data_IF_375325745741
#
_entry.id   IF_375325745741
#
_cell.length_a   1.000
_cell.length_b   1.000
_cell.length_c   1.000
_cell.angle_alpha   90.00
_cell.angle_beta   90.00
_cell.angle_gamma   90.00
#
_symmetry.space_group_name_H-M   'P 1'
#
loop_
_entity.id
_entity.type
_entity.pdbx_description
1 polymer ?
#
# COMPACT_ATOMS: atom_id res chain seq x y z
N UNK A 1 7.02 -16.85 -28.94
CA UNK A 1 7.20 -16.38 -27.65
C UNK A 1 8.68 -15.54 -27.45
N UNK A 2 8.21 -14.39 -26.88
CA UNK A 2 9.29 -13.49 -26.32
C UNK A 2 10.17 -13.92 -25.57
N UNK A 3 11.29 -13.41 -26.14
CA UNK A 3 13.06 -13.65 -25.31
C UNK A 3 12.83 -13.38 -23.98
N UNK A 4 13.60 -14.06 -22.96
CA UNK A 4 13.43 -13.28 -21.80
C UNK A 4 14.46 -12.10 -21.34
N UNK A 5 15.50 -11.95 -22.29
CA UNK A 5 16.16 -10.57 -22.61
C UNK A 5 15.86 -9.54 -23.16
N UNK A 6 14.52 -10.03 -24.22
CA UNK A 6 13.72 -8.52 -24.39
C UNK A 6 12.86 -8.50 -23.16
N UNK A 7 12.14 -9.29 -22.84
CA UNK A 7 11.49 -8.99 -21.32
C UNK A 7 11.79 -7.93 -19.92
N UNK A 8 13.49 -8.53 -20.07
CA UNK A 8 14.00 -7.94 -19.09
C UNK A 8 14.20 -6.75 -19.42
N UNK A 9 14.77 -6.58 -20.54
CA UNK A 9 15.14 -4.61 -21.25
C UNK A 9 13.65 -4.20 -21.03
N UNK A 10 12.65 -4.41 -21.24
CA UNK A 10 11.53 -4.00 -21.43
C UNK A 10 11.08 -3.45 -19.75
N UNK A 11 11.46 -4.30 -18.79
CA UNK A 11 11.65 -4.29 -17.63
C UNK A 11 12.20 -3.07 -16.79
N UNK A 12 13.68 -2.93 -17.61
CA UNK A 12 14.89 -2.56 -17.21
C UNK A 12 14.24 -0.74 -17.49
N UNK A 13 13.48 -1.04 -18.67
CA UNK A 13 13.59 0.84 -19.60
C UNK A 13 12.60 1.09 -18.63
N UNK A 14 11.86 0.40 -17.96
CA UNK A 14 10.11 1.28 -17.37
C UNK A 14 10.69 1.47 -16.05
N UNK A 15 11.75 0.52 -15.23
CA UNK A 15 12.27 1.19 -13.75
C UNK A 15 13.13 2.29 -14.27
N UNK A 16 13.91 2.16 -15.07
CA UNK A 16 14.71 3.46 -15.53
C UNK A 16 13.97 4.55 -15.63
N UNK A 17 12.86 4.60 -16.56
CA UNK A 17 11.83 6.14 -16.65
C UNK A 17 11.38 6.20 -15.77
N UNK A 18 10.83 5.31 -14.71
CA UNK A 18 9.98 5.47 -13.56
C UNK A 18 11.25 6.77 -12.90
N UNK A 19 12.29 5.99 -12.15
CA UNK A 19 13.52 6.66 -11.49
C UNK A 19 13.64 7.92 -12.14
N UNK A 20 13.61 8.30 -13.62
CA UNK A 20 13.68 9.88 -13.78
C UNK A 20 12.86 10.25 -14.04
N UNK A 21 11.56 10.24 -12.93
CA UNK A 21 10.17 10.93 -12.60
C UNK A 21 9.21 10.85 -13.81
N UNK A 22 9.44 10.05 -14.94
CA UNK A 22 8.29 9.96 -15.75
C UNK A 22 7.06 9.18 -15.08
N UNK A 23 6.01 9.29 -15.62
CA UNK A 23 4.66 8.77 -15.15
C UNK A 23 4.81 7.05 -15.33
N UNK A 24 4.91 6.65 -13.73
CA UNK A 24 4.72 4.94 -13.84
C UNK A 24 4.03 4.46 -14.77
N UNK A 25 2.56 4.48 -15.41
CA UNK A 25 1.78 4.02 -15.86
C UNK A 25 2.18 3.97 -17.15
N UNK A 26 2.38 5.37 -18.12
CA UNK A 26 3.30 5.08 -19.46
C UNK A 26 4.48 4.33 -20.10
N UNK A 27 5.44 4.92 -18.29
CA UNK A 27 6.70 3.89 -18.31
C UNK A 27 6.43 2.66 -18.22
N UNK A 28 5.40 1.95 -17.75
CA UNK A 28 5.18 0.88 -17.88
C UNK A 28 4.77 -0.23 -18.96
N UNK A 29 3.77 0.91 -19.92
CA UNK A 29 3.29 0.79 -20.99
C UNK A 29 4.45 0.74 -22.31
N UNK A 30 5.07 1.68 -22.29
CA UNK A 30 6.56 1.86 -22.97
C UNK A 30 7.65 1.02 -22.73
N UNK A 31 7.66 0.49 -21.85
CA UNK A 31 8.83 -0.80 -21.34
C UNK A 31 7.84 -2.27 -21.68
N UNK A 32 7.12 -2.24 -21.53
CA UNK A 32 6.12 -3.54 -22.69
C UNK A 32 6.08 -3.47 -24.04
N UNK A 33 5.85 -2.52 -24.07
CA UNK A 33 6.13 -2.27 -26.08
C UNK A 33 7.84 -2.54 -26.58
N UNK A 34 8.81 -1.54 -25.92
CA UNK A 34 9.97 -2.39 -25.86
C UNK A 34 10.48 -3.67 -25.64
N UNK A 35 9.99 -4.09 -25.03
CA UNK A 35 10.24 -5.32 -24.36
C UNK A 35 9.68 -6.34 -25.66
N UNK A 36 8.44 -6.34 -25.97
CA UNK A 36 7.95 -7.44 -26.65
C UNK A 36 8.47 -7.70 -28.53
N UNK A 37 8.85 -6.18 -28.95
CA UNK A 37 9.48 -5.65 -30.25
C UNK A 37 10.53 -6.31 -29.69
N UNK A 38 11.76 -5.54 -28.47
CA UNK A 38 13.28 -5.92 -28.98
C UNK A 38 13.25 -7.74 -28.46
N UNK A 39 12.04 -8.36 -27.92
CA UNK A 39 12.35 -9.69 -27.40
C UNK A 39 11.48 -10.85 -28.49
N UNK A 40 11.99 -10.01 -30.06
CA UNK A 40 11.40 -10.87 -31.38
C UNK A 40 9.58 -10.97 -31.69
N UNK A 41 8.50 -10.67 -30.77
CA UNK A 41 7.57 -10.27 -31.41
C UNK A 41 6.85 -9.40 -32.38
N UNK A 42 6.12 -9.58 -33.41
CA UNK A 42 5.71 -9.22 -34.25
C UNK A 42 5.09 -7.55 -32.94
N UNK A 43 4.73 -5.96 -34.10
CA UNK A 43 3.56 -5.22 -33.24
C UNK A 43 2.58 -5.68 -33.03
N UNK A 44 1.95 -6.21 -33.64
CA UNK A 44 0.64 -6.90 -33.52
C UNK A 44 0.31 -7.50 -32.04
N UNK A 45 1.63 -8.74 -32.09
CA UNK A 45 1.66 -9.78 -31.26
C UNK A 45 1.71 -9.27 -29.84
N UNK A 46 3.11 -8.38 -30.04
CA UNK A 46 3.05 -7.38 -28.38
C UNK A 46 1.88 -6.39 -28.14
N UNK A 47 1.05 -6.15 -28.88
CA UNK A 47 -0.06 -5.01 -28.59
C UNK A 47 -1.05 -5.62 -27.86
N UNK A 48 -1.07 -7.80 -28.73
CA UNK A 48 -1.71 -8.21 -28.30
C UNK A 48 -1.86 -8.74 -26.50
N UNK A 49 -0.42 -8.92 -26.38
CA UNK A 49 -0.46 -9.76 -25.01
C UNK A 49 0.08 -8.12 -24.28
N UNK A 50 0.27 -6.94 -24.11
CA UNK A 50 -0.26 -6.20 -23.61
C UNK A 50 -1.32 -5.77 -23.11
N UNK A 51 -2.70 -6.28 -24.05
CA UNK A 51 -4.18 -5.61 -23.91
C UNK A 51 -4.64 -7.16 -22.81
N UNK A 52 -3.93 -8.33 -23.06
CA UNK A 52 -4.30 -9.35 -22.32
C UNK A 52 -3.92 -9.25 -21.15
N UNK A 53 -2.75 -9.10 -20.80
CA UNK A 53 -2.46 -8.51 -19.73
C UNK A 53 -2.83 -7.35 -19.08
N UNK A 54 -2.81 -6.84 -19.54
CA UNK A 54 -4.00 -5.43 -18.74
C UNK A 54 -5.88 -5.71 -18.29
N UNK A 55 -6.05 -6.68 -19.62
CA UNK A 55 -7.76 -7.09 -19.16
C UNK A 55 -7.29 -8.16 -17.89
N UNK A 56 -6.53 -8.35 -18.02
CA UNK A 56 -6.48 -9.62 -16.45
C UNK A 56 -6.18 -8.33 -15.20
N UNK A 57 -6.24 -7.13 -15.20
CA UNK A 57 -5.59 -6.10 -14.09
C UNK A 57 -7.42 -6.45 -13.42
N UNK A 58 -8.42 -6.14 -14.59
CA UNK A 58 -9.70 -5.56 -14.36
C UNK A 58 -10.23 -6.09 -13.22
N UNK A 59 -10.71 -6.96 -12.59
CA UNK A 59 -10.79 -7.97 -11.11
C UNK A 59 -10.28 -6.61 -10.24
N UNK A 60 -8.78 -6.63 -10.03
CA UNK A 60 -8.31 -5.73 -8.80
C UNK A 60 -8.49 -3.99 -9.05
N UNK A 61 -8.34 -3.74 -10.14
CA UNK A 61 -9.09 -2.25 -10.49
C UNK A 61 -10.77 -1.67 -9.95
N UNK A 62 -11.15 -2.91 -10.26
CA UNK A 62 -12.48 -2.43 -9.86
C UNK A 62 -12.89 -2.37 -8.33
N UNK A 63 -12.17 -3.72 -7.81
CA UNK A 63 -12.03 -3.59 -6.51
C UNK A 63 -11.18 -2.54 -5.44
N UNK A 64 -10.21 -1.93 -6.28
CA UNK A 64 -9.75 -1.35 -5.50
C UNK A 64 -10.41 0.30 -6.10
N UNK A 65 -11.04 0.82 -6.89
CA UNK A 65 -11.59 1.35 -7.28
C UNK A 65 -12.84 1.78 -6.11
N UNK A 66 -13.66 0.37 -6.18
CA UNK A 66 -14.93 0.68 -5.08
C UNK A 66 -14.17 0.64 -3.33
N UNK A 67 -12.69 0.21 -2.75
CA UNK A 67 -12.61 0.45 -1.94
C UNK A 67 -12.25 1.94 -1.33
N UNK A 68 -12.15 3.06 -2.56
CA UNK A 68 -12.27 4.13 -2.19
C UNK A 68 -13.11 4.62 -1.68
N UNK A 69 -14.97 4.24 -1.73
CA UNK A 69 -16.03 4.83 -0.87
C UNK A 69 -15.46 4.37 0.73
N UNK A 70 -15.44 3.61 0.93
CA UNK A 70 -14.64 4.03 2.63
C UNK A 70 -13.35 4.95 2.95
N UNK A 71 -12.66 4.60 2.39
CA UNK A 71 -11.46 5.51 2.30
C UNK A 71 -11.98 7.25 1.63
N UNK A 72 -12.60 7.30 0.92
CA UNK A 72 -13.09 8.69 1.17
C UNK A 72 -13.98 9.27 1.99
N UNK A 73 -14.91 8.44 2.89
CA UNK A 73 -15.71 8.17 3.94
C UNK A 73 -15.02 8.74 5.18
N UNK A 74 -14.20 7.95 5.70
CA UNK A 74 -13.38 7.94 6.79
C UNK A 74 -12.71 9.40 6.79
N UNK A 75 -11.97 9.71 5.59
CA UNK A 75 -10.82 10.91 5.03
C UNK A 75 -11.77 11.84 5.86
N UNK A 76 -13.12 12.54 5.16
CA UNK A 76 -14.03 13.50 4.57
C UNK A 76 -14.78 13.27 5.95
N UNK A 77 -15.30 12.93 6.55
CA UNK A 77 -16.16 13.13 7.56
C UNK A 77 -15.34 13.13 9.11
N UNK A 78 -14.12 13.35 8.74
CA UNK A 78 -12.96 13.62 10.05
C UNK A 78 -13.15 12.02 10.73
N UNK A 79 -13.65 11.18 10.25
CA UNK A 79 -13.38 9.82 11.34
C UNK A 79 -12.31 9.96 11.47
N UNK A 80 -11.49 9.45 10.38
CA UNK A 80 -10.07 9.32 10.93
C UNK A 80 -8.91 9.82 11.89
N UNK A 81 -9.46 11.15 11.69
CA UNK A 81 -8.89 12.40 12.75
C UNK A 81 -9.62 11.74 14.16
N UNK A 82 -10.78 11.44 14.56
CA UNK A 82 -11.51 11.17 15.62
C UNK A 82 -10.43 10.03 15.70
N UNK A 83 -10.48 9.00 15.50
CA UNK A 83 -9.96 7.64 16.19
C UNK A 83 -8.44 8.11 15.99
N UNK A 84 -7.80 8.47 15.49
CA UNK A 84 -6.25 8.95 16.12
C UNK A 84 -5.89 9.31 17.60
N UNK A 85 -7.10 10.68 17.35
CA UNK A 85 -6.92 11.50 18.68
C UNK A 85 -7.85 10.79 20.40
N UNK A 86 -8.83 10.04 19.62
CA UNK A 86 -9.12 9.17 20.96
C UNK A 86 -7.91 8.43 21.21
N UNK A 87 -7.21 7.44 20.63
CA UNK A 87 -6.44 6.50 20.65
C UNK A 87 -5.19 7.11 21.26
N UNK A 88 -4.94 8.62 20.78
CA UNK A 88 -3.61 9.06 21.75
C UNK A 88 -4.44 9.84 22.73
N UNK A 89 -5.20 10.04 22.93
CA UNK A 89 -5.50 11.01 24.34
C UNK A 89 -5.81 9.80 26.02
N UNK A 90 -6.44 8.76 24.98
CA UNK A 90 -6.55 6.97 25.97
C UNK A 90 -5.17 6.52 26.58
N UNK A 91 -3.97 6.82 25.81
CA UNK A 91 -2.97 6.22 25.92
C UNK A 91 -1.69 7.00 26.84
N UNK A 92 -2.20 8.25 26.74
CA UNK A 92 -1.74 9.37 27.28
C UNK A 92 -0.09 10.07 26.77
N UNK A 93 0.82 10.80 27.57
CA UNK A 93 2.50 11.40 27.08
C UNK A 93 3.15 10.36 27.32
N UNK A 94 2.94 9.40 28.58
CA UNK A 94 3.86 8.58 28.99
C UNK A 94 4.43 7.55 27.72
N UNK A 95 3.13 7.19 26.90
CA UNK A 95 3.38 5.77 26.17
C UNK A 95 3.27 7.17 24.31
N UNK A 96 3.67 8.34 24.40
CA UNK A 96 3.45 8.69 23.12
C UNK A 96 4.30 8.33 22.11
N UNK A 97 5.00 7.51 21.90
CA UNK A 97 5.42 6.33 20.85
C UNK A 97 4.84 5.50 20.45
N UNK A 98 4.35 4.86 21.04
CA UNK A 98 3.50 3.56 21.13
C UNK A 98 1.92 4.13 20.60
N UNK A 99 1.34 4.97 21.09
CA UNK A 99 0.51 5.79 21.23
C UNK A 99 0.54 6.15 19.13
N UNK A 100 1.24 7.27 18.95
CA UNK A 100 1.72 7.29 17.39
C UNK A 100 1.53 5.59 16.63
N UNK A 101 1.95 5.17 17.29
CA UNK A 101 2.47 3.78 16.09
C UNK A 101 1.09 3.32 16.40
N UNK A 102 0.19 3.11 17.32
CA UNK A 102 -0.94 2.36 17.05
C UNK A 102 -2.03 3.23 16.49
N UNK A 103 -2.05 4.56 16.49
CA UNK A 103 -2.71 5.50 15.91
C UNK A 103 -2.79 5.63 14.50
N UNK A 104 -1.28 5.24 13.78
CA UNK A 104 -1.63 5.17 12.26
C UNK A 104 -1.59 3.54 11.93
N UNK A 105 -1.58 2.89 13.36
CA UNK A 105 -1.52 1.20 12.48
C UNK A 105 -3.23 1.13 12.43
N UNK A 106 -4.11 1.23 13.32
CA UNK A 106 -5.19 1.19 13.24
C UNK A 106 -5.51 2.28 12.11
N UNK A 107 -5.10 3.28 11.86
CA UNK A 107 -6.02 4.19 10.79
C UNK A 107 -5.71 3.15 9.27
N UNK A 108 -4.23 2.57 8.93
CA UNK A 108 -3.96 2.35 7.73
C UNK A 108 -4.64 0.60 7.98
N UNK A 109 -5.14 -0.28 8.73
CA UNK A 109 -5.69 -1.31 9.45
C UNK A 109 -6.77 -1.15 8.93
N UNK A 110 -7.66 -0.08 8.74
CA UNK A 110 -9.25 -0.11 8.66
C UNK A 110 -8.93 0.62 6.85
N UNK A 111 -8.23 0.77 6.19
CA UNK A 111 -8.24 0.67 5.12
C UNK A 111 -7.88 2.56 4.88
N UNK A 112 -7.44 3.12 5.58
CA UNK A 112 -7.11 4.51 5.58
C UNK A 112 -5.71 4.59 4.74
N UNK A 113 -4.88 5.30 3.39
CA UNK A 113 -3.54 5.50 2.85
C UNK A 113 -3.07 5.60 3.77
N UNK A 114 -1.58 5.28 3.83
CA UNK A 114 -0.12 5.44 4.84
C UNK A 114 0.13 6.89 5.03
N UNK A 115 0.27 7.35 3.91
CA UNK A 115 0.34 9.24 3.62
C UNK A 115 -0.71 10.32 4.01
N UNK A 116 -2.06 9.81 4.24
CA UNK A 116 -3.24 10.37 4.79
C UNK A 116 -3.37 9.86 6.02
N UNK A 117 -2.66 8.70 6.65
CA UNK A 117 -2.68 8.55 8.04
C UNK A 117 -1.84 9.37 8.52
N UNK A 118 -0.83 9.12 8.44
CA UNK A 118 0.51 10.11 8.56
C UNK A 118 -0.03 11.95 8.89
N UNK A 119 -0.49 12.23 7.79
CA UNK A 119 -0.63 13.58 7.86
C UNK A 119 -2.05 13.78 8.79
N UNK A 120 -3.06 12.79 8.85
CA UNK A 120 -3.63 13.60 9.44
C UNK A 120 -3.52 13.52 11.19
N UNK A 121 -2.47 12.10 11.16
CA UNK A 121 -2.20 11.95 12.66
C UNK A 121 -0.89 13.21 12.99
N UNK A 122 -0.55 13.91 12.06
CA UNK A 122 0.69 14.56 12.44
C UNK A 122 0.17 15.96 13.35
N UNK A 123 -0.48 17.08 13.26
CA UNK A 123 -0.90 17.72 13.80
C UNK A 123 -0.45 17.42 15.23
N UNK A 124 -1.39 16.22 15.72
CA UNK A 124 -1.07 15.42 17.16
C UNK A 124 -0.09 15.37 17.59
N UNK A 125 0.99 14.18 17.02
CA UNK A 125 2.39 13.99 16.67
C UNK A 125 3.09 15.23 17.00
N UNK A 126 2.72 16.32 16.69
CA UNK A 126 3.72 17.47 16.35
C UNK A 126 3.17 17.93 17.93
N UNK A 127 2.58 18.27 18.68
CA UNK A 127 1.64 18.83 19.47
C UNK A 127 2.45 18.03 20.72
N UNK A 128 2.05 16.90 20.96
CA UNK A 128 2.58 15.61 22.02
C UNK A 128 3.97 15.79 22.14
N UNK A 129 4.73 15.68 20.80
CA UNK A 129 6.01 15.28 21.08
C UNK A 129 6.48 16.52 21.22
N UNK A 130 6.25 17.95 21.35
CA UNK A 130 6.72 18.83 21.83
C UNK A 130 6.59 18.86 23.30
N UNK A 131 5.18 18.69 24.08
CA UNK A 131 5.46 18.64 24.98
C UNK A 131 6.32 17.42 26.05
N UNK A 132 6.64 16.63 24.98
CA UNK A 132 7.18 15.33 25.74
C UNK A 132 9.12 15.56 25.30
N UNK A 133 9.15 16.47 24.58
CA UNK A 133 10.46 16.65 24.06
C UNK A 133 10.95 15.51 23.22
N UNK A 134 10.19 15.09 22.21
CA UNK A 134 10.27 13.38 21.44
C UNK A 134 10.83 15.01 19.90
N UNK A 135 12.06 13.95 19.34
CA UNK A 135 12.19 14.26 18.23
C UNK A 135 11.28 14.28 16.75
N UNK A 136 11.78 14.91 15.77
CA UNK A 136 10.75 15.01 14.04
C UNK A 136 10.39 13.72 14.29
N UNK A 137 12.05 12.97 13.58
CA UNK A 137 12.73 12.01 13.26
C UNK A 137 12.13 10.86 13.85
N UNK A 138 11.62 10.54 15.26
CA UNK A 138 11.54 9.57 16.26
C UNK A 138 9.82 9.51 15.74
N UNK A 139 9.04 11.08 16.24
CA UNK A 139 7.67 10.76 15.61
C UNK A 139 7.05 10.28 14.05
N UNK A 140 8.14 10.64 12.90
CA UNK A 140 7.71 10.25 11.45
C UNK A 140 8.08 8.88 11.08
N UNK A 141 9.30 8.12 12.40
CA UNK A 141 8.78 6.58 12.42
C UNK A 141 8.36 5.65 12.67
N UNK A 142 7.84 6.37 13.69
CA UNK A 142 6.61 6.10 14.72
C UNK A 142 5.42 5.96 13.87
N UNK A 143 4.80 6.78 13.17
CA UNK A 143 3.50 7.04 12.36
C UNK A 143 3.96 6.07 11.03
N UNK A 144 4.87 6.17 10.58
CA UNK A 144 5.45 5.49 8.86
C UNK A 144 5.76 3.96 9.64
N UNK A 145 6.16 3.70 10.84
CA UNK A 145 6.01 2.23 10.73
C UNK A 145 4.68 1.50 11.40
N UNK A 146 3.65 2.35 12.15
CA UNK A 146 2.65 1.53 12.24
C UNK A 146 1.48 1.67 11.51
N UNK A 147 1.78 3.00 10.23
CA UNK A 147 1.33 2.46 9.11
C UNK A 147 1.43 1.39 8.02
N UNK A 148 2.68 1.71 7.86
CA UNK A 148 3.10 0.00 6.70
C UNK A 148 2.48 -0.45 7.71
N UNK A 149 3.24 -1.29 9.05
CA UNK A 149 2.49 -2.69 9.68
C UNK A 149 0.51 -2.50 9.49
N UNK A 150 -0.15 -1.71 9.44
CA UNK A 150 -1.92 -1.33 9.86
C UNK A 150 -1.51 -1.95 7.86
N UNK A 151 -1.38 -1.64 7.33
CA UNK A 151 -1.57 -1.39 6.11
C UNK A 151 -1.28 -2.57 5.61
N UNK A 152 -0.32 -3.68 5.89
CA UNK A 152 0.12 -5.29 5.90
C UNK A 152 -1.56 -6.40 6.07
N UNK A 153 -2.23 -5.70 6.88
CA UNK A 153 -3.35 -6.55 7.14
C UNK A 153 -4.44 -5.30 6.92
N UNK A 154 -4.46 -4.83 5.53
CA UNK A 154 -5.75 -3.64 5.62
C UNK A 154 -6.51 -4.43 4.19
N UNK A 155 -7.54 -4.57 4.13
CA UNK A 155 -8.31 -4.57 2.94
C UNK A 155 -8.18 -3.65 1.55
N UNK A 156 -6.50 -3.21 1.38
CA UNK A 156 -5.90 -2.03 0.46
C UNK A 156 -5.77 -2.53 -0.71
N UNK A 157 -5.56 -1.93 -1.72
CA UNK A 157 -4.96 -1.91 -3.01
C UNK A 157 -4.11 -3.01 -3.15
N UNK A 158 -3.04 -2.50 -1.98
CA UNK A 158 -1.49 -4.00 -2.05
C UNK A 158 -2.02 -5.20 -1.99
N UNK A 159 -3.02 -5.56 -0.77
CA UNK A 159 -3.37 -6.90 -0.49
C UNK A 159 -4.40 -7.33 -1.54
N UNK A 160 -5.23 -6.44 -2.19
CA UNK A 160 -6.50 -6.58 -3.20
C UNK A 160 -5.56 -6.82 -4.51
N UNK A 161 -4.19 -6.25 -5.08
CA UNK A 161 -3.49 -6.75 -6.49
C UNK A 161 -2.84 -8.10 -5.96
N UNK A 162 -2.30 -8.43 -4.53
CA UNK A 162 -1.34 -9.89 -4.36
C UNK A 162 -2.28 -11.03 -4.08
N UNK A 163 -3.72 -10.84 -3.66
CA UNK A 163 -4.96 -11.49 -3.50
C UNK A 163 -5.41 -12.21 -5.25
N UNK A 164 -5.43 -11.15 -5.68
CA UNK A 164 -5.97 -11.08 -6.98
C UNK A 164 -4.84 -12.19 -8.16
N UNK A 165 -3.65 -11.28 -7.73
CA UNK A 165 -2.60 -12.22 -8.71
C UNK A 165 -2.37 -13.46 -8.28
N UNK A 166 -2.59 -14.10 -7.06
CA UNK A 166 -2.28 -15.27 -6.51
C UNK A 166 -3.70 -16.19 -6.84
N UNK A 167 -4.89 -15.45 -7.39
CA UNK A 167 -6.17 -16.41 -7.08
C UNK A 167 -6.57 -16.73 -5.82
N UNK A 168 -6.25 -16.29 -4.67
CA UNK A 168 -6.36 -16.42 -3.48
C UNK A 168 -7.72 -15.36 -1.95
N UNK A 169 -7.93 -15.84 -1.50
CA UNK A 169 -8.48 -15.01 -0.81
C UNK A 169 -7.76 -14.17 -0.48
N UNK A 170 -8.73 -12.75 -0.17
CA UNK A 170 -8.07 -11.41 0.33
C UNK A 170 -7.80 -11.90 2.04
N UNK A 171 -8.65 -12.14 2.85
CA UNK A 171 -9.08 -12.37 4.05
C UNK A 171 -7.37 -12.97 4.49
N UNK A 172 -7.08 -14.26 3.70
CA UNK A 172 -6.28 -15.00 3.63
C UNK A 172 -4.46 -14.19 3.62
N UNK A 173 -4.55 -13.25 2.50
CA UNK A 173 -3.14 -12.29 2.68
C UNK A 173 -3.53 -11.32 3.72
N UNK A 174 -4.43 -10.60 4.11
CA UNK A 174 -4.73 -9.96 5.62
C UNK A 174 -4.62 -10.89 7.28
N UNK A 175 -4.58 -12.30 6.96
CA UNK A 175 -4.40 -13.03 8.25
C UNK A 175 -2.65 -13.02 7.97
N UNK A 176 -2.11 -13.23 6.79
CA UNK A 176 -0.94 -13.85 7.33
C UNK A 176 0.15 -12.71 6.83
N UNK A 177 -0.88 -11.28 7.16
CA UNK A 177 0.52 -10.24 7.36
C UNK A 177 -0.01 -9.96 8.91
N UNK A 178 -0.24 -10.71 9.63
CA UNK A 178 -0.72 -10.64 11.32
C UNK A 178 0.93 -10.37 12.12
N UNK A 179 1.35 -11.59 11.90
CA UNK A 179 2.49 -11.95 12.31
C UNK A 179 3.90 -10.85 12.08
N UNK A 180 4.18 -10.61 10.82
CA UNK A 180 5.06 -9.82 10.19
C UNK A 180 4.39 -8.24 10.85
N UNK A 181 3.21 -7.86 10.81
CA UNK A 181 3.18 -6.77 11.46
C UNK A 181 2.68 -6.37 13.36
N UNK A 182 2.92 -7.55 13.75
CA UNK A 182 3.43 -7.49 14.99
C UNK A 182 4.77 -7.21 15.54
N UNK A 183 6.05 -7.77 14.74
CA UNK A 183 7.09 -7.82 14.56
C UNK A 183 7.08 -6.23 14.14
N UNK A 184 6.99 -5.74 13.30
CA UNK A 184 7.40 -4.47 12.94
C UNK A 184 7.10 -3.36 13.62
N UNK A 185 5.32 -3.92 14.65
CA UNK A 185 5.03 -2.63 15.60
C UNK A 185 6.43 -2.60 16.83
N UNK A 186 6.83 -3.54 17.19
CA UNK A 186 7.83 -3.57 18.04
C UNK A 186 9.45 -3.11 17.70
N UNK A 187 9.68 -3.95 16.23
CA UNK A 187 10.73 -2.65 15.96
C UNK A 187 10.39 -1.35 15.37
N UNK A 188 9.56 -1.12 15.41
CA UNK A 188 9.38 0.57 15.18
C UNK A 188 9.31 0.89 16.29
N UNK A 189 8.38 0.77 17.18
CA UNK A 189 8.51 1.02 18.54
C UNK A 189 9.78 1.28 19.28
N UNK A 190 11.06 -0.32 18.96
CA UNK A 190 11.88 0.37 19.68
C UNK A 190 12.72 1.04 18.98
N UNK A 191 12.90 1.34 17.53
CA UNK A 191 13.83 2.07 16.87
C UNK A 191 13.52 3.56 17.35
N UNK A 192 11.61 4.26 17.24
CA UNK A 192 11.43 5.24 17.49
C UNK A 192 11.75 6.04 18.90
N UNK A 193 11.83 4.72 19.59
CA UNK A 193 12.37 5.23 21.00
C UNK A 193 13.27 5.32 21.18
N UNK A 194 14.58 4.67 20.20
CA UNK A 194 15.94 5.40 20.51
C UNK A 194 16.44 6.84 19.71
N UNK A 195 15.47 6.82 19.18
CA UNK A 195 15.72 8.32 18.53
C UNK A 195 15.20 9.31 19.23
N UNK A 196 14.62 9.50 19.90
CA UNK A 196 13.17 10.50 21.31
C UNK A 196 14.19 11.76 21.01
N UNK A 197 15.68 11.21 21.68
CA UNK A 197 16.15 12.68 21.70
C UNK A 197 17.58 13.07 20.05
N UNK A 198 17.24 11.99 19.45
CA UNK A 198 18.28 12.15 17.96
C UNK A 198 17.23 12.87 16.93
N UNK A 199 18.13 13.55 15.87
CA UNK A 199 17.26 13.93 14.53
C UNK A 199 16.91 15.35 15.09
N UNK A 200 15.73 15.98 14.03
CA UNK A 200 15.54 17.81 14.41
C UNK A 200 14.72 17.78 15.30
N UNK A 201 14.66 18.34 16.22
CA UNK A 201 14.16 19.21 17.21
C UNK A 201 12.59 19.82 16.84
N UNK A 202 11.71 19.82 17.47
CA UNK A 202 10.16 20.10 17.06
C UNK A 202 10.28 22.22 17.41
N UNK A 203 9.97 23.25 16.52
CA UNK A 203 10.21 24.34 16.80
C UNK A 203 8.48 24.95 17.14
N UNK A 204 8.12 26.30 17.72
CA UNK A 204 6.95 26.85 17.44
C UNK A 204 6.55 26.77 15.93
N UNK A 205 7.17 27.16 15.11
CA UNK A 205 6.86 27.10 13.57
C UNK A 205 6.21 26.17 13.27
N UNK A 206 6.50 24.73 13.52
CA UNK A 206 5.94 23.62 13.56
C UNK A 206 4.14 23.26 13.77
N UNK A 207 3.93 23.76 15.16
CA UNK A 207 2.73 23.50 15.03
C UNK A 207 1.73 24.68 14.54
N UNK A 208 1.31 24.32 13.53
CA UNK A 208 0.31 24.87 12.67
C UNK A 208 -0.82 24.54 13.59
N UNK A 209 -1.52 25.85 14.11
CA UNK A 209 -3.39 25.64 13.87
C UNK A 209 -3.82 25.15 12.70
N UNK A 210 -3.77 23.32 12.90
CA UNK A 210 -4.79 23.02 11.85
C UNK A 210 -5.94 23.75 11.75
N UNK A 211 -6.45 23.61 10.50
CA UNK A 211 -8.28 23.87 9.82
C UNK A 211 -8.62 22.74 10.77
N UNK A 212 -9.49 23.42 11.88
CA UNK A 212 -9.96 22.04 13.16
C UNK A 212 -11.19 21.73 11.69
N UNK A 213 -11.96 20.48 11.63
CA UNK A 213 -12.48 20.11 11.23
C UNK A 213 -13.49 20.09 12.24
N UNK A 214 -14.35 21.62 12.45
CA UNK A 214 -15.72 21.94 13.48
C UNK A 214 -16.34 20.84 13.99
N UNK A 215 -16.83 19.81 13.54
CA UNK A 215 -17.44 18.96 13.72
C UNK A 215 -17.16 17.27 13.21
N UNK A 216 -16.06 16.80 14.33
CA UNK A 216 -15.87 15.71 14.21
C UNK A 216 -16.98 14.63 14.67
N UNK A 217 -17.01 13.24 14.31
CA UNK A 217 -18.17 12.48 14.47
C UNK A 217 -17.49 12.12 15.79
N UNK A 218 -18.56 11.26 16.44
CA UNK A 218 -18.43 10.54 17.69
C UNK A 218 -17.38 9.07 17.27
N UNK A 219 -16.26 8.67 18.25
CA UNK A 219 -15.24 7.48 17.73
C UNK A 219 -15.88 6.00 17.60
N UNK A 220 -17.35 6.31 18.16
CA UNK A 220 -18.24 4.76 17.87
C UNK A 220 -18.81 4.65 16.53
N UNK A 221 -19.45 6.08 15.86
CA UNK A 221 -19.49 6.14 14.74
C UNK A 221 -18.39 5.83 13.46
N UNK A 222 -17.46 6.60 14.08
CA UNK A 222 -16.09 6.58 13.52
C UNK A 222 -15.75 5.52 12.97
N UNK A 223 -16.18 4.17 13.75
CA UNK A 223 -15.58 2.92 13.91
C UNK A 223 -16.28 1.57 13.18
N UNK A 224 -17.61 2.03 13.13
CA UNK A 224 -19.01 1.57 12.62
C UNK A 224 -18.93 0.90 11.13
N UNK A 225 -17.95 1.80 9.75
CA UNK A 225 -17.94 1.57 8.68
C UNK A 225 -17.15 0.18 8.82
N UNK A 226 -15.63 0.57 9.13
CA UNK A 226 -15.07 0.04 8.82
C UNK A 226 -14.71 -1.21 9.56
N UNK A 227 -14.96 -1.82 10.90
CA UNK A 227 -16.06 -2.91 11.08
C UNK A 227 -16.56 -3.68 11.00
N UNK A 228 -17.58 -2.66 10.46
CA UNK A 228 -18.66 -3.72 9.25
C UNK A 228 -18.31 -4.40 7.95
N UNK A 229 -17.26 -3.15 7.40
CA UNK A 229 -16.57 -3.93 6.31
C UNK A 229 -15.61 -5.35 6.44
N UNK A 230 -14.88 -5.31 7.62
CA UNK A 230 -14.21 -6.17 8.05
C UNK A 230 -14.84 -7.63 8.39
N UNK A 231 -16.08 -7.41 9.18
CA UNK A 231 -17.04 -8.37 9.62
C UNK A 231 -17.97 -8.94 8.13
N UNK A 232 -17.88 -8.33 7.25
CA UNK A 232 -18.44 -8.53 5.96
C UNK A 232 -17.34 -9.40 5.02
N UNK A 233 -15.91 -9.04 4.98
CA UNK A 233 -15.05 -10.03 4.63
C UNK A 233 -14.80 -11.24 5.51
N UNK A 234 -14.92 -11.29 7.24
CA UNK A 234 -14.81 -11.88 7.70
C UNK A 234 -16.11 -13.36 8.03
N UNK A 235 -17.12 -13.19 7.23
CA UNK A 235 -18.06 -14.13 7.04
C UNK A 235 -17.74 -15.37 6.11
N UNK A 236 -16.74 -14.90 5.65
CA UNK A 236 -16.06 -15.93 4.71
C UNK A 236 -14.74 -17.32 5.37
N UNK A 237 -14.26 -17.39 6.57
CA UNK A 237 -13.35 -18.01 7.02
C UNK A 237 -14.39 -18.27 8.32
N UNK A 238 -15.60 -16.92 8.94
CA UNK A 238 -16.36 -18.30 9.77
C UNK A 238 -17.71 -19.09 9.59
N UNK A 239 -17.91 -18.40 8.67
CA UNK A 239 -19.25 -18.71 8.14
C UNK A 239 -19.25 -19.43 6.41
N UNK A 240 -18.18 -19.45 5.59
CA UNK A 240 -18.07 -19.96 4.65
C UNK A 240 -19.46 -19.19 3.24
N UNK A 241 -19.18 -17.55 4.12
CA UNK A 241 -20.10 -17.00 3.00
C UNK A 241 -19.34 -16.17 2.30
N UNK A 242 -18.95 -15.95 1.62
CA UNK A 242 -18.44 -15.30 0.37
C UNK A 242 -18.93 -13.67 0.00
N UNK A 243 -18.11 -12.60 0.53
CA UNK A 243 -18.64 -11.52 0.45
C UNK A 243 -17.01 -10.80 -0.30
N UNK A 244 -17.48 -10.35 -1.55
CA UNK A 244 -16.40 -9.57 -2.28
C UNK A 244 -15.92 -8.88 -1.86
N UNK A 245 -14.79 -7.92 -1.72
CA UNK A 245 -14.31 -6.79 -1.33
C UNK A 245 -14.67 -5.57 -2.29
N UNK A 246 -15.29 -5.38 -3.84
CA UNK A 246 -16.17 -4.52 -4.33
C UNK A 246 -17.48 -4.18 -3.39
N UNK A 247 -18.09 -5.68 -2.80
CA UNK A 247 -19.23 -4.97 -2.15
C UNK A 247 -18.95 -4.44 -0.61
N UNK A 248 -18.44 -5.48 0.23
CA UNK A 248 -17.68 -5.40 1.73
C UNK A 248 -17.44 -3.82 1.73
N UNK A 249 -16.62 -3.36 0.65
CA UNK A 249 -15.54 -2.32 1.30
C UNK A 249 -16.90 -0.66 0.82
N UNK A 250 -17.52 -0.80 -0.18
CA UNK A 250 -18.65 0.39 -0.75
C UNK A 250 -19.77 0.25 0.37
N UNK A 251 -20.34 -0.76 0.90
CA UNK A 251 -21.37 -0.95 1.93
C UNK A 251 -21.12 -0.57 3.28
N UNK A 252 -19.50 -1.04 3.83
CA UNK A 252 -18.63 -0.73 5.17
C UNK A 252 -18.73 1.07 4.68
N UNK A 253 -18.23 1.52 3.80
CA UNK A 253 -18.31 3.15 3.62
C UNK A 253 -20.08 3.74 3.70
N UNK A 254 -20.62 3.11 3.36
CA UNK A 254 -22.26 3.67 3.29
C UNK A 254 -22.71 3.77 4.99
N UNK A 255 -22.63 2.31 4.91
CA UNK A 255 -22.88 2.30 6.82
C UNK A 255 -22.18 3.17 7.90
N UNK A 256 -20.45 3.13 7.67
CA UNK A 256 -20.29 4.45 8.41
C UNK A 256 -20.81 5.69 7.86
N UNK A 257 -21.28 5.99 6.76
CA UNK A 257 -21.80 7.55 6.55
C UNK A 257 -22.79 7.70 7.18
N UNK A 258 -23.90 6.62 6.95
CA UNK A 258 -25.04 6.59 7.78
C UNK A 258 -25.14 6.73 9.20
N UNK A 259 -24.18 6.79 10.00
CA UNK A 259 -23.52 6.01 11.70
C UNK A 259 -23.51 7.38 12.04
N UNK A 260 -22.76 8.35 11.02
CA UNK A 260 -22.18 9.43 11.21
C UNK A 260 -23.16 10.64 10.96
N UNK A 261 -24.19 10.28 10.30
CA UNK A 261 -25.34 10.93 9.93
C UNK A 261 -25.30 12.21 8.72
N UNK A 262 -24.25 11.69 8.07
CA UNK A 262 -23.25 12.19 6.96
C UNK A 262 -23.52 11.65 5.53
N UNK A 263 -25.08 11.09 5.63
CA UNK A 263 -25.30 10.43 3.85
C UNK A 263 -25.52 11.46 2.91
N UNK A 264 -26.01 12.54 3.38
CA UNK A 264 -26.45 13.65 2.34
C UNK A 264 -25.13 13.96 1.24
N UNK A 265 -24.09 13.76 1.93
CA UNK A 265 -22.55 14.22 1.33
C UNK A 265 -22.10 12.96 0.78
N UNK A 266 -22.68 11.88 0.21
CA UNK A 266 -22.02 10.54 0.27
C UNK A 266 -21.15 10.96 -1.00
N UNK A 267 -21.54 11.74 -2.09
CA UNK A 267 -21.81 11.45 -3.58
C UNK A 267 -19.75 12.19 -3.86
N UNK A 268 -19.40 13.53 -2.57
CA UNK A 268 -18.51 13.77 -2.57
C UNK A 268 -17.51 13.32 -1.71
N UNK A 269 -17.92 12.44 -0.77
CA UNK A 269 -16.67 11.15 -0.42
C UNK A 269 -16.76 10.16 -1.47
N UNK A 270 -17.13 10.27 -2.34
CA UNK A 270 -17.55 9.25 -3.65
C UNK A 270 -16.50 9.87 -4.27
N UNK A 271 -16.40 10.95 -4.63
CA UNK A 271 -15.35 11.60 -5.57
C UNK A 271 -13.99 11.70 -4.96
N UNK A 272 -14.00 11.97 -3.53
CA UNK A 272 -12.52 12.14 -3.06
C UNK A 272 -11.81 10.55 -3.16
N UNK A 273 -12.74 9.87 -2.72
CA UNK A 273 -12.28 8.03 -2.69
C UNK A 273 -11.74 7.68 -4.19
N UNK A 274 -12.67 8.21 -5.14
CA UNK A 274 -12.29 8.15 -6.53
C UNK A 274 -11.13 8.69 -6.89
N UNK A 275 -11.19 9.99 -6.34
CA UNK A 275 -9.65 10.77 -6.76
C UNK A 275 -8.19 10.40 -6.48
N UNK A 276 -8.28 9.73 -5.10
CA UNK A 276 -7.17 8.38 -4.34
C UNK A 276 -6.87 7.52 -5.29
N UNK A 277 -8.13 7.05 -5.50
CA UNK A 277 -7.78 5.63 -6.52
C UNK A 277 -7.46 5.43 -7.71
N UNK A 278 -7.79 6.31 -8.34
CA UNK A 278 -7.70 6.69 -10.01
C UNK A 278 -6.32 6.36 -10.32
N UNK A 279 -4.75 6.81 -10.27
CA UNK A 279 -3.82 7.09 -10.27
C UNK A 279 -3.10 5.37 -9.71
N UNK A 280 -3.98 4.68 -8.74
CA UNK A 280 -3.18 3.07 -8.47
C UNK A 280 -4.05 2.23 -9.64
N UNK A 281 -4.99 2.42 -9.88
CA UNK A 281 -6.03 2.01 -11.41
C UNK A 281 -4.94 1.96 -12.27
N UNK A 282 -5.12 3.33 -12.77
CA UNK A 282 -4.03 3.55 -13.81
C UNK A 282 -2.35 3.00 -14.00
N UNK A 283 -2.00 3.09 -12.74
CA UNK A 283 -0.73 1.73 -12.49
C UNK A 283 -1.05 0.72 -12.73
N UNK A 284 -2.05 0.28 -12.27
CA UNK A 284 -2.45 -1.57 -12.94
C UNK A 284 -2.59 -2.16 -13.92
N UNK A 285 -3.10 -0.81 -14.75
CA UNK A 285 -3.35 -0.87 -16.45
C UNK A 285 -1.79 -1.14 -16.55
N UNK A 286 -0.92 -0.13 -16.81
CA UNK A 286 0.41 -0.60 -16.99
C UNK A 286 1.27 -1.80 -16.52
N UNK A 287 0.76 -2.29 -15.28
CA UNK A 287 1.07 -3.01 -14.94
C UNK A 287 1.00 -4.52 -15.37
N UNK A 288 -0.49 -4.20 -15.61
CA UNK A 288 -0.20 -5.45 -16.56
C UNK A 288 -0.29 -5.36 -18.19
N UNK A 289 -0.13 -4.29 -18.93
CA UNK A 289 0.63 -4.56 -19.80
C UNK A 289 2.14 -5.39 -20.01
N UNK A 290 2.87 -5.23 -18.58
CA UNK A 290 4.40 -5.16 -18.37
C UNK A 290 4.24 -7.17 -18.39
N UNK A 291 3.23 -7.36 -17.55
CA UNK A 291 2.49 -8.38 -16.90
C UNK A 291 2.92 -9.85 -18.35
N UNK A 292 1.68 -8.97 -19.42
CA UNK A 292 1.72 -9.70 -20.58
C UNK A 292 2.69 -10.02 -21.14
N UNK A 293 3.45 -9.28 -21.21
CA UNK A 293 5.09 -9.64 -21.89
C UNK A 293 5.57 -10.49 -21.19
N UNK A 294 5.78 -10.38 -20.19
CA UNK A 294 6.39 -11.48 -19.29
C UNK A 294 6.40 -12.82 -19.35
N UNK A 295 5.09 -12.90 -18.97
CA UNK A 295 4.25 -14.14 -18.96
C UNK A 295 4.49 -14.98 -20.24
N UNK A 296 4.36 -14.17 -21.46
CA UNK A 296 4.65 -14.73 -22.85
C UNK A 296 6.12 -15.06 -22.92
N UNK A 297 6.64 -14.99 -22.23
CA UNK A 297 8.48 -14.73 -22.39
C UNK A 297 8.76 -16.13 -21.58
N UNK A 298 10.23 -16.15 -21.81
CA UNK A 298 10.94 -17.71 -21.61
C UNK A 298 11.88 -17.00 -20.22
N UNK A 299 11.03 -16.18 -19.55
CA UNK A 299 11.92 -15.42 -18.28
C UNK A 299 11.62 -16.97 -17.33
N UNK A 300 11.17 -17.78 -17.11
CA UNK A 300 10.43 -18.32 -16.07
C UNK A 300 11.76 -19.13 -15.95
N UNK A 301 12.13 -19.96 -17.20
CA UNK A 301 13.40 -20.87 -17.31
C UNK A 301 15.40 -20.31 -16.88
N UNK A 302 15.07 -19.06 -17.42
CA UNK A 302 16.23 -18.19 -16.37
C UNK A 302 16.15 -18.25 -15.41
N UNK A 303 14.99 -17.74 -14.12
CA UNK A 303 14.77 -17.40 -12.98
C UNK A 303 14.93 -19.03 -12.39
N UNK A 304 14.73 -20.25 -13.18
CA UNK A 304 14.82 -21.54 -12.69
C UNK A 304 16.11 -21.76 -12.43
N UNK A 305 16.61 -21.98 -14.05
CA UNK A 305 17.93 -21.76 -14.44
C UNK A 305 19.31 -21.41 -12.54
N UNK A 306 18.63 -19.87 -12.41
CA UNK A 306 19.63 -18.78 -11.73
C UNK A 306 19.39 -19.54 -10.37
N UNK A 307 18.33 -20.13 -9.79
CA UNK A 307 18.04 -20.64 -8.60
C UNK A 307 18.66 -22.01 -8.55
N UNK A 308 18.90 -22.65 -9.40
CA UNK A 308 18.96 -24.34 -9.36
C UNK A 308 20.63 -24.00 -9.43
N UNK A 309 21.24 -23.04 -10.32
CA UNK A 309 22.67 -22.85 -9.98
C UNK A 309 23.32 -22.65 -8.84
N UNK A 310 22.67 -21.37 -8.19
CA UNK A 310 22.80 -20.71 -7.25
C UNK A 310 22.55 -21.79 -5.68
N UNK A 311 21.82 -22.68 -5.88
CA UNK A 311 21.48 -23.46 -4.43
C UNK A 311 20.51 -22.71 -3.69
N UNK A 312 19.58 -21.18 -3.77
CA UNK A 312 19.20 -19.95 -3.74
C UNK A 312 17.54 -20.56 -3.13
N UNK A 313 17.24 -20.59 -2.47
CA UNK A 313 15.80 -20.85 -2.14
C UNK A 313 14.69 -20.06 -2.76
N UNK A 314 13.76 -21.06 -3.71
CA UNK A 314 12.60 -19.77 -4.36
C UNK A 314 12.00 -19.42 -3.93
N UNK A 315 12.20 -18.84 -2.54
CA UNK A 315 11.11 -18.18 -1.72
C UNK A 315 11.69 -16.96 -1.74
N UNK A 316 12.90 -16.61 -1.36
CA UNK A 316 13.21 -15.40 -1.74
C UNK A 316 13.12 -15.08 -2.44
N UNK A 317 12.47 -15.27 -3.47
CA UNK A 317 12.46 -14.29 -4.79
C UNK A 317 11.07 -13.47 -4.34
N UNK A 318 10.11 -14.18 -3.44
CA UNK A 318 9.20 -13.32 -3.37
C UNK A 318 9.43 -11.73 -2.72
N UNK A 319 9.91 -11.55 -1.24
CA UNK A 319 9.90 -10.51 -0.57
C UNK A 319 11.56 -9.66 -1.73
N UNK A 320 12.18 -10.31 -1.93
CA UNK A 320 13.22 -9.33 -2.66
C UNK A 320 12.75 -8.77 -3.99
N UNK A 321 11.72 -9.57 -4.79
CA UNK A 321 10.82 -8.99 -5.67
C UNK A 321 9.83 -8.18 -5.63
N UNK A 322 9.50 -8.10 -4.06
CA UNK A 322 8.68 -7.02 -3.65
C UNK A 322 9.62 -5.91 -2.98
N UNK A 323 10.77 -5.78 -2.53
CA UNK A 323 11.63 -4.69 -1.91
C UNK A 323 11.99 -3.78 -3.39
N UNK A 324 12.65 -4.72 -4.71
CA UNK A 324 13.16 -4.40 -5.63
C UNK A 324 12.25 -3.19 -6.32
N UNK A 325 10.80 -3.95 -6.83
CA UNK A 325 9.75 -3.69 -7.31
C UNK A 325 9.48 -1.89 -6.45
N UNK A 326 9.33 -2.14 -5.28
CA UNK A 326 8.89 -1.09 -4.55
C UNK A 326 9.95 -0.08 -4.44
N UNK A 327 11.04 -0.05 -4.46
CA UNK A 327 12.63 0.71 -4.81
C UNK A 327 12.05 1.20 -6.05
N UNK A 328 12.27 0.87 -6.85
CA UNK A 328 11.73 1.30 -8.34
C UNK A 328 10.63 2.27 -8.64
N UNK A 329 9.66 1.56 -7.93
CA UNK A 329 8.52 2.63 -7.98
C UNK A 329 7.97 3.45 -6.98
N UNK A 330 8.94 3.63 -5.94
CA UNK A 330 8.73 4.19 -4.63
C UNK A 330 7.17 4.04 -4.05
N UNK A 331 7.08 2.95 -4.14
CA UNK A 331 5.12 3.01 -4.35
C UNK A 331 4.98 1.36 -3.43
N UNK A 332 4.69 0.83 -2.39
CA UNK A 332 4.24 -0.39 -2.16
C UNK A 332 2.84 -1.05 -3.25
N UNK A 333 2.05 0.13 -3.66
CA UNK A 333 0.99 -0.85 -4.28
C UNK A 333 1.79 -1.42 -5.39
N UNK A 334 2.45 -0.29 -6.04
CA UNK A 334 2.93 -0.27 -7.58
C UNK A 334 3.90 -1.94 -7.24
N UNK A 335 4.81 -1.76 -6.07
CA UNK A 335 5.68 -2.81 -6.33
C UNK A 335 5.00 -4.01 -5.83
N UNK A 336 3.97 -3.70 -5.06
CA UNK A 336 3.35 -5.22 -4.69
C UNK A 336 2.19 -6.32 -5.96
N UNK A 337 1.85 -4.77 -7.11
CA UNK A 337 1.23 -5.10 -7.99
C UNK A 337 2.42 -5.56 -9.44
N UNK A 338 3.26 -5.17 -9.57
CA UNK A 338 4.15 -5.62 -10.26
C UNK A 338 4.89 -6.86 -9.77
N UNK A 339 5.59 -7.29 -8.82
CA UNK A 339 6.13 -8.56 -8.22
C UNK A 339 5.68 -9.77 -8.29
N UNK A 340 3.89 -9.40 -7.61
CA UNK A 340 2.90 -10.57 -7.55
C UNK A 340 2.80 -10.75 -9.00
N UNK A 341 2.12 -10.24 -9.95
CA UNK A 341 1.57 -10.40 -11.50
C UNK A 341 3.22 -11.12 -12.01
N UNK A 342 4.08 -10.10 -12.28
CA UNK A 342 5.36 -10.47 -13.01
C UNK A 342 6.00 -11.35 -12.56
N UNK A 343 6.43 -12.22 -11.48
CA UNK A 343 7.45 -12.79 -10.71
C UNK A 343 6.21 -13.92 -10.00
N UNK A 344 5.24 -13.68 -9.75
CA UNK A 344 4.08 -14.61 -9.43
C UNK A 344 4.43 -15.90 -9.72
N UNK A 345 3.77 -16.42 -11.01
CA UNK A 345 4.10 -17.27 -12.01
C UNK A 345 4.99 -18.15 -12.08
N UNK A 346 5.81 -17.69 -12.05
CA UNK A 346 7.59 -18.13 -11.52
C UNK A 346 7.59 -18.83 -10.46
N UNK A 347 7.53 -18.27 -9.21
CA UNK A 347 7.08 -18.76 -7.96
C UNK A 347 6.16 -20.04 -7.15
N UNK A 348 4.96 -19.99 -8.00
CA UNK A 348 4.41 -20.75 -8.26
C UNK A 348 5.48 -22.44 -8.88
N UNK A 349 5.39 -21.93 -9.90
CA UNK A 349 6.02 -23.16 -10.59
C UNK A 349 7.59 -23.95 -10.05
N UNK A 350 8.20 -22.94 -9.19
CA UNK A 350 9.03 -23.27 -7.98
C UNK A 350 8.48 -23.77 -6.89
N UNK A 351 7.67 -23.84 -6.47
CA UNK A 351 6.80 -24.38 -5.48
C UNK A 351 6.50 -23.64 -4.14
N UNK A 352 6.75 -22.70 -4.38
CA UNK A 352 6.13 -21.18 -3.54
C UNK A 352 4.88 -20.95 -3.27
N UNK A 353 4.01 -21.53 -2.19
CA UNK A 353 2.67 -22.18 -1.77
C UNK A 353 2.11 -20.20 -2.28
N UNK A 354 1.09 -19.91 -3.22
CA UNK A 354 0.57 -18.82 -3.45
C UNK A 354 0.24 -17.81 -2.25
N UNK A 355 -0.58 -18.31 -1.17
CA UNK A 355 -0.51 -17.74 0.01
C UNK A 355 1.04 -16.77 1.26
N UNK A 356 2.30 -18.01 0.66
CA UNK A 356 3.57 -17.44 1.18
C UNK A 356 4.03 -16.46 0.08
N UNK A 357 3.96 -17.13 -1.03
CA UNK A 357 4.77 -15.70 -1.86
C UNK A 357 3.67 -14.16 -1.83
N UNK A 358 2.08 -14.29 -1.93
CA UNK A 358 1.39 -13.33 -1.67
C UNK A 358 1.95 -12.37 -0.33
N UNK A 359 1.72 -13.02 1.29
CA UNK A 359 2.36 -12.42 2.02
C UNK A 359 3.86 -11.70 2.05
N UNK A 360 4.54 -12.22 1.42
CA UNK A 360 6.04 -12.08 1.47
C UNK A 360 6.98 -10.69 0.22
N UNK A 361 5.94 -11.11 -0.66
CA UNK A 361 6.01 -9.88 -1.70
C UNK A 361 5.07 -8.58 -1.13
N UNK A 362 4.09 -8.48 -0.23
CA UNK A 362 3.02 -7.15 -0.25
C UNK A 362 4.12 -6.86 1.01
N UNK A 363 5.01 -7.73 2.13
CA UNK A 363 5.55 -7.31 3.37
C UNK A 363 6.67 -6.71 2.62
N UNK A 364 7.87 -7.32 1.96
CA UNK A 364 8.81 -6.70 0.88
C UNK A 364 8.62 -5.28 0.50
N UNK A 365 7.47 -5.42 -0.29
CA UNK A 365 7.07 -3.76 -0.73
C UNK A 365 6.83 -2.89 -0.10
N UNK A 366 6.64 -3.59 1.58
CA UNK A 366 6.93 -2.43 2.54
C UNK A 366 8.02 -1.66 2.65
N UNK A 367 9.56 -1.82 2.00
CA UNK A 367 10.41 -1.83 2.73
C UNK A 367 11.21 -0.67 2.36
N UNK A 368 11.24 -0.78 0.82
CA UNK A 368 11.92 0.61 0.11
C UNK A 368 10.94 1.15 -0.66
N UNK A 369 9.61 1.39 -0.46
CA UNK A 369 8.04 2.02 -0.91
C UNK A 369 8.51 3.64 -1.00
N UNK A 370 9.45 4.43 0.36
CA UNK A 370 9.84 5.60 1.03
C UNK A 370 11.21 6.26 0.20
N UNK A 371 11.59 5.84 -0.93
CA UNK A 371 12.58 6.52 -1.76
C UNK A 371 12.27 8.25 -2.09
N UNK A 372 13.48 8.70 -2.33
CA UNK A 372 13.03 10.32 -2.63
C UNK A 372 12.06 10.68 -3.76
N UNK A 373 11.95 9.80 -4.86
CA UNK A 373 12.07 9.88 -6.26
C UNK A 373 10.00 9.42 -6.12
N UNK A 374 9.85 9.04 -4.79
CA UNK A 374 8.09 8.84 -4.92
C UNK A 374 7.16 9.96 -3.99
N UNK A 375 6.00 10.05 -4.11
CA UNK A 375 5.22 10.90 -3.43
C UNK A 375 5.02 10.82 -1.84
N UNK A 376 5.16 9.24 -1.28
CA UNK A 376 5.24 9.17 -0.35
C UNK A 376 6.48 9.95 0.99
N UNK A 377 7.42 9.85 0.36
CA UNK A 377 8.65 10.58 0.92
C UNK A 377 8.17 11.75 1.08
N UNK A 378 7.74 12.54 -0.02
CA UNK A 378 7.72 13.91 0.32
C UNK A 378 6.25 14.34 1.33
N UNK A 379 5.57 13.36 1.04
CA UNK A 379 4.14 14.20 1.59
C UNK A 379 4.03 13.72 3.33
N UNK A 380 5.03 12.27 3.52
CA UNK A 380 4.86 12.19 4.74
C UNK A 380 6.12 12.99 5.85
N UNK A 381 7.54 13.60 4.94
CA UNK A 381 8.36 14.20 5.32
C UNK A 381 7.50 15.76 5.69
N UNK A 382 6.96 16.19 4.42
CA UNK A 382 6.67 17.57 4.47
C UNK A 382 5.20 18.05 5.82
N UNK A 383 4.54 16.47 6.42
CA UNK A 383 3.38 16.55 7.76
C UNK A 383 4.05 16.67 8.84
N UNK A 384 5.13 16.78 8.52
CA UNK A 384 6.29 16.94 10.16
C UNK A 384 7.37 17.99 9.76
N UNK A 385 7.12 18.92 8.57
CA UNK A 385 8.03 19.61 8.76
C UNK A 385 9.39 19.57 8.34
N UNK A 386 9.46 18.83 7.72
CA UNK A 386 11.27 17.98 7.40
C UNK A 386 11.76 18.14 6.37
N UNK A 387 12.82 18.94 6.41
CA UNK A 387 13.51 18.85 4.75
C UNK A 387 14.00 17.73 4.55
N UNK A 388 14.60 17.42 2.78
CA UNK A 388 15.39 16.31 2.21
C UNK A 388 15.99 15.83 3.89
N UNK A 389 17.29 17.08 3.75
CA UNK A 389 18.57 16.62 4.28
C UNK A 389 18.27 15.89 6.05
N UNK A 390 16.79 16.21 6.30
CA UNK A 390 16.83 15.58 7.65
C UNK A 390 16.11 14.28 7.92
N UNK A 391 15.99 13.56 6.51
CA UNK A 391 15.33 12.56 6.74
C UNK A 391 16.33 11.26 5.89
#
# INVERSE_FOLDING_TARGET
MITATGAMIGLAVAIVLIVKKFNPAYSLIIGSLLGGLLGGAGLTDTVSFMIKGAQGMMPAILRIVTAGVLAGVLIETGAANKIAETIVDKMGENKAIFALVISTFILTAVGVFIDIAVITVSPIALALAKRVNISKTSILIAMIGGGKCGNIISPNPNAIAASESFNIPLTSVMFAGIIPSIVGIVITVIIASSLTRKGVKIVDSDIEVGTEIKEKPSFTASIIGPVFAILLLALRPIANVVIDPLVALPVGGLIGCIAMGKIKNINEYCKLGLSKMIMVAIILIGTGTLAGIISNSNIKDIITALLSSTGAPAFLLAPLSGILMSAATASTTSGTAVASKVFGPSMISLGVKPLNAAAMIHSGATVLDHLPHGSFFHATGGAVNMEIKDR
#
